data_IF_049662264367
#
_entry.id   IF_049662264367
#
_cell.length_a   1.000
_cell.length_b   1.000
_cell.length_c   1.000
_cell.angle_alpha   90.00
_cell.angle_beta   90.00
_cell.angle_gamma   90.00
#
_symmetry.space_group_name_H-M   'P 1'
#
loop_
_entity.id
_entity.type
_entity.pdbx_description
1 polymer ?
#
# COMPACT_ATOMS: atom_id res chain seq x y z
N UNK A 1 11.99 -27.61 10.16
CA UNK A 1 10.21 -28.18 10.55
C UNK A 1 10.04 -26.50 11.43
N UNK A 2 10.18 -26.18 12.45
CA UNK A 2 9.60 -25.18 13.33
C UNK A 2 9.53 -23.94 12.75
N UNK A 3 10.89 -23.81 11.79
CA UNK A 3 10.79 -21.98 11.28
C UNK A 3 9.50 -22.05 10.34
N UNK A 4 9.35 -22.67 9.90
CA UNK A 4 8.11 -22.52 8.36
C UNK A 4 6.93 -22.15 9.41
N UNK A 5 6.22 -22.95 11.09
CA UNK A 5 5.98 -22.72 11.59
C UNK A 5 5.64 -21.37 12.29
N UNK A 6 6.46 -21.02 12.50
CA UNK A 6 6.76 -19.16 12.79
C UNK A 6 6.16 -18.45 11.64
N UNK A 7 6.80 -18.49 10.45
CA UNK A 7 5.95 -17.96 9.51
C UNK A 7 5.01 -18.05 8.91
N UNK A 8 4.46 -19.01 9.43
CA UNK A 8 2.64 -19.48 9.23
C UNK A 8 2.11 -19.12 10.57
N UNK A 9 2.46 -18.36 11.77
CA UNK A 9 1.73 -18.13 12.84
C UNK A 9 1.48 -16.34 12.40
N UNK A 10 2.46 -15.78 11.83
CA UNK A 10 2.28 -14.38 12.02
C UNK A 10 1.40 -13.78 11.02
N UNK A 11 0.78 -14.62 9.78
CA UNK A 11 -0.15 -14.35 9.08
C UNK A 11 -1.19 -14.59 9.55
N UNK A 12 -1.82 -15.12 10.94
CA UNK A 12 -3.04 -15.17 11.51
C UNK A 12 -2.95 -13.67 12.47
N UNK A 13 -2.04 -13.54 12.63
CA UNK A 13 -1.79 -12.60 13.42
C UNK A 13 -2.66 -11.15 13.69
N UNK A 14 -2.90 -10.78 12.15
CA UNK A 14 -3.46 -9.25 11.75
C UNK A 14 -5.17 -9.39 11.85
N UNK A 15 -5.66 -10.04 12.76
CA UNK A 15 -7.42 -9.29 12.93
C UNK A 15 -7.15 -8.35 14.21
N UNK A 16 -7.38 -7.01 13.97
CA UNK A 16 -7.76 -5.96 14.85
C UNK A 16 -8.86 -6.52 15.99
N UNK A 17 -8.64 -6.29 16.91
CA UNK A 17 -9.76 -6.26 17.85
C UNK A 17 -10.96 -6.03 17.85
N UNK A 18 -12.24 -7.03 18.01
CA UNK A 18 -13.20 -6.34 17.95
C UNK A 18 -14.03 -5.05 18.33
N UNK A 19 -14.12 -3.99 17.79
CA UNK A 19 -14.74 -3.06 18.91
C UNK A 19 -16.71 -2.78 18.56
N UNK A 20 -16.96 -3.63 19.65
CA UNK A 20 -18.90 -3.57 19.61
C UNK A 20 -19.13 -2.05 19.69
N UNK A 21 -19.81 -1.62 18.31
CA UNK A 21 -20.59 -0.42 18.68
C UNK A 21 -21.84 -0.67 17.86
N UNK A 22 -22.74 -0.59 18.77
CA UNK A 22 -24.19 -0.62 18.72
C UNK A 22 -24.67 0.31 17.24
N UNK A 23 -25.88 0.02 16.58
CA UNK A 23 -26.58 0.40 15.69
C UNK A 23 -27.69 1.64 15.80
N UNK A 24 -27.75 2.85 14.84
CA UNK A 24 -28.34 4.00 14.68
C UNK A 24 -30.04 3.18 13.97
N UNK A 25 -30.90 3.42 14.57
CA UNK A 25 -32.22 3.33 13.67
C UNK A 25 -32.54 4.24 12.71
N UNK A 26 -33.17 3.35 11.55
CA UNK A 26 -33.73 4.25 10.74
C UNK A 26 -35.17 5.58 10.75
N UNK A 27 -35.18 5.97 10.19
CA UNK A 27 -35.98 7.15 10.42
C UNK A 27 -36.96 7.77 8.96
N UNK A 28 -37.45 6.64 7.92
CA UNK A 28 -38.22 7.35 6.84
C UNK A 28 -39.10 8.70 7.05
N UNK A 29 -39.12 9.67 6.22
CA UNK A 29 -39.64 10.16 4.99
C UNK A 29 -39.62 11.57 4.75
N UNK A 30 -39.77 12.02 3.53
CA UNK A 30 -40.84 13.09 2.82
C UNK A 30 -40.19 13.18 1.82
N UNK A 31 -41.18 13.69 1.01
CA UNK A 31 -42.12 13.40 -0.99
C UNK A 31 -40.74 14.96 -1.45
N UNK A 32 -41.05 13.94 -2.62
CA UNK A 32 -39.79 14.92 -3.84
C UNK A 32 -40.56 16.14 -4.09
N UNK A 33 -40.14 17.24 -4.53
CA UNK A 33 -40.56 18.13 -5.22
C UNK A 33 -39.31 18.37 -6.71
N UNK A 34 -39.96 18.00 -8.10
CA UNK A 34 -39.33 18.23 -8.89
C UNK A 34 -38.72 19.34 -9.44
N UNK A 35 -37.28 20.53 -9.71
CA UNK A 35 -37.13 21.69 -10.58
C UNK A 35 -37.10 21.31 -11.79
N UNK A 36 -37.36 22.57 -12.46
CA UNK A 36 -37.55 22.33 -14.17
C UNK A 36 -36.01 22.72 -14.81
N UNK A 37 -35.91 21.96 -16.05
CA UNK A 37 -34.71 21.81 -16.73
C UNK A 37 -34.69 23.11 -17.21
N UNK A 38 -33.43 23.11 -17.45
CA UNK A 38 -32.57 24.82 -18.18
C UNK A 38 -31.98 23.58 -19.38
N UNK A 39 -32.02 24.30 -20.34
CA UNK A 39 -31.70 23.81 -21.62
C UNK A 39 -30.13 23.38 -22.39
N UNK A 40 -29.87 22.32 -22.44
CA UNK A 40 -28.37 22.14 -22.63
C UNK A 40 -27.61 23.04 -23.55
N UNK A 41 -26.80 23.32 -23.60
CA UNK A 41 -25.97 23.80 -24.13
C UNK A 41 -24.93 22.69 -24.02
N UNK A 42 -24.69 22.16 -25.50
CA UNK A 42 -23.41 21.36 -25.63
C UNK A 42 -22.28 21.83 -25.49
N UNK A 43 -21.60 21.90 -24.56
CA UNK A 43 -20.45 21.44 -24.46
C UNK A 43 -19.65 20.39 -24.27
N UNK A 44 -18.31 21.06 -25.65
CA UNK A 44 -17.20 20.22 -25.89
C UNK A 44 -16.59 19.70 -24.95
N UNK A 45 -16.76 17.81 -24.59
CA UNK A 45 -15.51 17.72 -23.33
C UNK A 45 -14.64 18.58 -23.89
N UNK A 46 -13.78 18.91 -22.70
CA UNK A 46 -12.44 19.12 -22.87
C UNK A 46 -11.83 18.06 -22.40
N UNK A 47 -11.24 17.19 -23.23
CA UNK A 47 -10.15 16.48 -23.05
C UNK A 47 -8.70 16.91 -22.01
N UNK A 48 -8.95 16.29 -20.88
CA UNK A 48 -8.03 16.88 -20.33
C UNK A 48 -6.31 16.29 -20.40
N UNK A 49 -5.58 17.27 -20.55
CA UNK A 49 -4.13 16.76 -21.37
C UNK A 49 -3.67 15.99 -20.40
N UNK A 50 -3.90 15.99 -19.15
CA UNK A 50 -3.43 14.87 -17.93
C UNK A 50 -3.69 13.67 -18.90
N UNK A 51 -4.68 13.61 -18.87
CA UNK A 51 -5.15 11.98 -19.26
C UNK A 51 -5.13 11.19 -20.68
N UNK A 52 -4.87 12.38 -21.46
CA UNK A 52 -3.71 12.26 -23.07
C UNK A 52 -2.99 11.42 -22.44
N UNK A 53 -1.77 12.30 -21.97
CA UNK A 53 -0.53 12.34 -21.44
C UNK A 53 -0.44 10.53 -20.70
N UNK A 54 -1.41 10.18 -19.95
CA UNK A 54 -1.08 9.41 -18.93
C UNK A 54 -1.54 7.99 -20.21
N UNK A 55 -2.43 8.26 -21.25
CA UNK A 55 -2.93 7.10 -22.37
C UNK A 55 -1.73 6.71 -23.24
N UNK A 56 -1.28 8.14 -23.56
CA UNK A 56 0.24 7.60 -24.38
C UNK A 56 1.67 7.18 -23.56
N UNK A 57 1.87 7.24 -22.19
CA UNK A 57 2.11 6.63 -21.49
C UNK A 57 2.28 5.63 -21.48
N UNK A 58 0.90 5.41 -21.25
CA UNK A 58 0.61 3.35 -20.71
C UNK A 58 0.55 2.51 -21.99
N UNK A 59 0.37 3.21 -23.28
CA UNK A 59 0.80 3.03 -24.68
C UNK A 59 1.75 2.60 -25.22
N UNK A 60 2.78 3.44 -24.34
CA UNK A 60 4.80 3.06 -24.79
C UNK A 60 4.83 2.23 -24.06
N UNK A 61 3.75 2.32 -23.04
CA UNK A 61 4.65 1.29 -21.64
C UNK A 61 4.72 -0.13 -22.04
N UNK A 62 3.08 -0.30 -22.72
CA UNK A 62 2.80 -1.41 -23.53
C UNK A 62 3.49 -2.44 -24.13
N UNK A 63 4.39 -1.36 -25.04
CA UNK A 63 4.93 -1.36 -26.31
C UNK A 63 6.71 -1.38 -25.60
N UNK A 64 7.35 -1.04 -24.99
CA UNK A 64 8.48 -1.16 -24.09
C UNK A 64 8.85 -2.13 -23.14
N UNK A 65 7.47 -2.91 -22.25
CA UNK A 65 7.53 -4.02 -21.31
C UNK A 65 7.33 -5.69 -21.55
N UNK A 66 7.63 -5.29 -22.48
CA UNK A 66 7.03 -6.91 -22.79
C UNK A 66 5.56 -6.89 -22.50
N UNK A 67 4.35 -7.78 -23.22
CA UNK A 67 3.07 -7.51 -23.00
C UNK A 67 3.04 -8.62 -21.64
N UNK A 68 2.36 -7.63 -20.91
CA UNK A 68 1.87 -7.99 -19.65
C UNK A 68 2.92 -8.13 -18.37
N UNK A 69 3.68 -7.06 -18.06
CA UNK A 69 3.63 -6.33 -17.08
C UNK A 69 3.56 -5.29 -16.06
N UNK A 70 3.17 -4.46 -15.21
CA UNK A 70 2.47 -3.54 -14.77
C UNK A 70 3.19 -2.36 -14.69
N UNK A 71 2.42 -1.11 -14.54
CA UNK A 71 3.19 -0.01 -14.53
C UNK A 71 3.56 0.56 -12.77
N UNK A 72 4.24 1.58 -12.64
CA UNK A 72 4.07 2.23 -10.82
C UNK A 72 2.49 2.75 -10.88
N UNK A 73 2.17 3.04 -11.61
CA UNK A 73 0.66 3.79 -11.74
C UNK A 73 -0.26 2.44 -11.03
N UNK A 74 -0.16 1.81 -11.88
CA UNK A 74 -1.45 0.44 -11.42
C UNK A 74 -0.82 -0.51 -10.22
N UNK A 75 0.31 -0.36 -9.96
CA UNK A 75 0.56 -1.06 -8.22
C UNK A 75 0.48 0.11 -7.20
N UNK A 76 0.54 1.32 -7.84
CA UNK A 76 0.08 2.61 -7.02
C UNK A 76 -1.50 2.50 -6.43
N UNK A 77 -2.08 2.53 -7.43
CA UNK A 77 -3.77 3.15 -7.67
C UNK A 77 -4.15 1.67 -7.17
N UNK A 78 -3.55 0.24 -7.68
CA UNK A 78 -4.04 -1.06 -6.92
C UNK A 78 -4.34 -1.10 -5.64
N UNK A 79 -2.83 -1.09 -4.74
CA UNK A 79 -2.71 -0.96 -3.38
C UNK A 79 -3.52 0.47 -2.62
N UNK A 80 -3.40 1.25 -3.35
CA UNK A 80 -3.67 2.94 -2.41
C UNK A 80 -5.20 3.16 -2.93
N UNK A 81 -5.76 2.93 -4.05
CA UNK A 81 -6.98 3.98 -4.23
C UNK A 81 -5.96 4.62 -5.48
N UNK A 82 -6.95 4.69 -6.92
CA UNK A 82 -6.25 5.56 -7.64
C UNK A 82 -6.28 7.23 -7.32
N UNK A 83 -7.33 7.39 -6.82
CA UNK A 83 -8.38 8.53 -6.51
C UNK A 83 -7.20 8.98 -5.41
N UNK A 84 -7.30 8.24 -4.17
CA UNK A 84 -6.08 8.64 -3.33
C UNK A 84 -4.90 9.01 -3.42
N UNK A 85 -4.73 8.64 -4.74
CA UNK A 85 -2.63 9.04 -4.80
C UNK A 85 -3.09 9.64 -6.11
N UNK A 86 -3.85 10.15 -6.95
CA UNK A 86 -3.61 10.76 -8.25
C UNK A 86 -4.79 12.14 -8.65
N UNK A 87 -5.70 11.83 -7.97
CA UNK A 87 -6.89 13.18 -7.84
C UNK A 87 -6.66 13.88 -6.31
N UNK A 88 -6.62 15.36 -7.29
CA UNK A 88 -6.30 16.27 -6.23
C UNK A 88 -7.63 16.37 -4.89
N UNK A 89 -8.33 15.80 -5.28
CA UNK A 89 -9.49 16.32 -4.34
C UNK A 89 -9.64 14.89 -2.91
N UNK A 90 -8.65 14.00 -3.44
CA UNK A 90 -9.12 12.43 -2.66
C UNK A 90 -7.70 12.02 -1.87
N UNK A 91 -6.48 12.99 -1.99
CA UNK A 91 -5.29 12.77 -1.07
C UNK A 91 -5.45 12.71 0.12
N UNK A 92 -5.97 12.99 1.07
CA UNK A 92 -6.80 13.20 2.42
C UNK A 92 -7.02 11.96 2.55
N UNK A 93 -7.65 10.59 2.24
CA UNK A 93 -7.49 9.44 2.61
C UNK A 93 -6.05 8.83 2.77
N UNK A 94 -4.91 9.17 2.07
CA UNK A 94 -3.98 8.89 2.23
C UNK A 94 -3.46 9.02 3.95
N UNK A 95 -4.20 10.16 4.41
CA UNK A 95 -4.00 10.50 5.71
C UNK A 95 -5.39 10.31 7.07
N UNK A 96 -6.22 8.90 6.18
CA UNK A 96 -7.34 9.14 7.42
C UNK A 96 -7.31 7.45 7.70
N UNK A 97 -7.32 7.90 9.11
CA UNK A 97 -7.76 6.10 10.03
C UNK A 97 -8.77 5.32 9.41
N UNK A 98 -9.64 5.63 9.23
CA UNK A 98 -11.15 5.17 8.90
C UNK A 98 -10.94 4.42 7.14
N UNK A 99 -10.05 5.54 6.26
CA UNK A 99 -10.11 4.98 5.03
C UNK A 99 -9.12 3.60 5.49
N UNK A 100 -8.03 3.48 5.90
CA UNK A 100 -6.66 2.62 6.41
C UNK A 100 -7.58 1.66 6.59
N UNK A 101 -8.65 1.88 8.24
CA UNK A 101 -9.12 0.65 8.49
C UNK A 101 -10.40 -0.12 7.32
N UNK A 102 -10.45 0.73 6.36
CA UNK A 102 -11.58 0.08 5.37
C UNK A 102 -10.49 -0.75 4.53
N UNK A 103 -9.35 -0.04 3.83
CA UNK A 103 -8.48 -0.68 3.49
C UNK A 103 -7.94 -2.28 3.83
N UNK A 104 -7.67 -2.10 5.18
CA UNK A 104 -7.05 -3.01 5.96
C UNK A 104 -8.35 -4.45 5.73
N UNK A 105 -9.55 -4.19 6.33
CA UNK A 105 -10.52 -5.29 5.99
C UNK A 105 -10.99 -5.62 4.89
N UNK A 106 -10.50 -5.05 3.29
CA UNK A 106 -11.08 -5.58 2.39
C UNK A 106 -10.03 -6.19 1.22
N UNK A 107 -8.71 -5.54 1.74
CA UNK A 107 -7.43 -5.86 0.96
C UNK A 107 -6.68 -6.23 1.84
N UNK A 108 -5.44 -5.08 1.95
CA UNK A 108 -4.22 -4.98 3.20
C UNK A 108 -4.55 -6.82 4.04
N UNK A 109 -5.06 -7.11 4.68
CA UNK A 109 -5.07 -7.67 5.67
C UNK A 109 -6.49 -8.65 5.84
N UNK A 110 -6.77 -8.97 4.78
CA UNK A 110 -8.40 -9.70 4.70
C UNK A 110 -8.34 -11.12 3.87
N UNK A 111 -7.00 -11.67 4.34
CA UNK A 111 -6.82 -12.96 4.21
C UNK A 111 -6.39 -13.30 2.52
N UNK A 112 -7.09 -13.98 2.01
CA UNK A 112 -6.82 -14.60 0.43
C UNK A 112 -8.13 -13.39 -0.01
N UNK A 113 -8.55 -12.76 0.51
CA UNK A 113 -9.53 -12.14 -0.48
C UNK A 113 -8.75 -11.67 -1.88
N UNK A 114 -7.67 -10.84 -1.67
CA UNK A 114 -6.60 -9.95 -2.53
C UNK A 114 -6.04 -10.91 -3.92
N UNK A 115 -6.02 -12.56 -3.15
CA UNK A 115 -4.90 -13.22 -3.95
C UNK A 115 -4.89 -13.35 -5.44
N UNK A 116 -6.11 -13.08 -5.95
CA UNK A 116 -6.61 -13.40 -7.56
C UNK A 116 -6.49 -12.19 -8.36
N UNK A 117 -6.67 -10.97 -7.35
CA UNK A 117 -6.02 -9.54 -7.92
C UNK A 117 -4.91 -9.68 -7.88
N UNK A 118 -4.20 -10.05 -7.13
CA UNK A 118 -2.61 -10.03 -6.80
C UNK A 118 -2.07 -10.78 -8.06
N UNK A 119 -2.44 -12.00 -8.66
CA UNK A 119 -1.92 -12.73 -9.62
C UNK A 119 -1.15 -11.64 -10.74
N UNK A 120 -1.77 -11.00 -11.38
CA UNK A 120 -1.15 -9.71 -12.85
C UNK A 120 0.20 -9.69 -12.17
N UNK A 121 0.47 -9.08 -10.95
CA UNK A 121 2.03 -8.74 -10.95
C UNK A 121 2.67 -8.83 -10.64
N UNK A 122 3.28 -11.04 -10.60
CA UNK A 122 3.85 -12.01 -9.88
C UNK A 122 4.89 -11.49 -11.25
N UNK A 123 4.77 -11.33 -12.53
CA UNK A 123 6.00 -11.13 -13.47
C UNK A 123 6.26 -9.87 -13.51
N UNK A 124 5.87 -8.48 -12.59
CA UNK A 124 6.23 -7.54 -12.78
C UNK A 124 7.33 -7.43 -11.14
N UNK A 125 6.96 -8.56 -10.33
CA UNK A 125 7.77 -8.40 -8.72
C UNK A 125 9.12 -8.96 -9.44
N UNK A 126 9.30 -10.15 -10.79
CA UNK A 126 10.54 -10.21 -10.63
C UNK A 126 11.19 -9.75 -11.60
N UNK A 127 10.17 -8.81 -12.61
CA UNK A 127 11.02 -8.15 -13.74
C UNK A 127 11.48 -7.38 -12.45
N UNK A 128 11.10 -5.81 -11.28
CA UNK A 128 11.70 -5.26 -10.48
C UNK A 128 12.53 -5.93 -9.77
N UNK A 129 12.77 -7.15 -9.37
CA UNK A 129 13.46 -7.54 -8.81
C UNK A 129 15.20 -7.93 -9.04
N UNK A 130 14.75 -7.95 -10.36
CA UNK A 130 15.96 -7.93 -11.63
C UNK A 130 16.42 -6.76 -12.11
N UNK A 131 15.50 -5.89 -11.61
CA UNK A 131 16.62 -4.33 -12.56
C UNK A 131 16.00 -3.93 -13.56
N UNK A 132 15.14 -5.61 -14.29
CA UNK A 132 15.14 -4.84 -15.88
C UNK A 132 13.90 -3.36 -15.80
N UNK A 133 13.71 -3.20 -15.12
CA UNK A 133 12.29 -2.05 -15.19
C UNK A 133 13.18 -0.60 -14.57
N UNK A 134 14.45 -0.72 -13.85
CA UNK A 134 15.09 0.17 -14.02
C UNK A 134 15.56 1.53 -15.09
N UNK A 135 15.42 1.02 -16.44
CA UNK A 135 15.67 1.83 -17.40
C UNK A 135 14.44 2.85 -17.43
N UNK A 136 13.29 2.76 -17.08
CA UNK A 136 11.95 3.21 -17.11
C UNK A 136 12.02 4.44 -15.60
N UNK A 137 12.32 5.80 -15.63
CA UNK A 137 11.92 6.59 -14.84
C UNK A 137 11.13 6.14 -14.01
N UNK A 138 10.04 6.08 -14.29
CA UNK A 138 8.77 6.30 -13.07
C UNK A 138 9.57 5.34 -11.70
N UNK A 139 10.12 4.16 -12.26
CA UNK A 139 10.45 3.16 -11.15
C UNK A 139 11.53 3.71 -10.30
N UNK A 140 12.09 4.67 -11.06
CA UNK A 140 12.91 5.21 -9.95
C UNK A 140 12.36 6.37 -9.27
N UNK A 141 11.12 7.76 -9.82
CA UNK A 141 11.01 8.41 -9.06
C UNK A 141 10.62 8.19 -7.63
N UNK A 142 10.99 9.37 -7.08
CA UNK A 142 10.26 10.05 -5.49
C UNK A 142 8.91 10.05 -5.71
N UNK A 143 7.78 9.57 -4.80
CA UNK A 143 8.22 8.48 -3.97
C UNK A 143 7.48 7.25 -4.86
N UNK A 144 6.62 7.29 -5.57
CA UNK A 144 5.98 6.11 -6.44
C UNK A 144 6.91 4.69 -6.78
N UNK A 145 7.83 5.01 -7.44
CA UNK A 145 8.69 4.16 -7.81
C UNK A 145 9.43 3.60 -6.64
N UNK A 146 10.01 3.62 -5.87
CA UNK A 146 10.26 3.20 -4.18
C UNK A 146 9.29 2.53 -4.08
N UNK A 147 7.80 3.16 -3.31
CA UNK A 147 6.97 2.58 -2.89
C UNK A 147 6.15 1.07 -3.53
N UNK A 148 5.99 1.72 -4.44
CA UNK A 148 5.44 0.75 -5.50
C UNK A 148 6.41 -0.64 -5.25
N UNK A 149 7.79 -0.78 -5.50
CA UNK A 149 8.47 -1.75 -5.31
C UNK A 149 8.57 -1.88 -3.41
N UNK A 150 8.94 -1.42 -2.86
CA UNK A 150 8.29 -2.03 -1.40
C UNK A 150 6.80 -2.86 -1.54
N UNK A 151 5.51 -2.07 -1.87
CA UNK A 151 4.60 -2.90 -2.04
C UNK A 151 4.52 -4.63 -2.90
N UNK A 152 5.04 -4.30 -4.14
CA UNK A 152 5.08 -5.27 -5.02
C UNK A 152 6.44 -6.55 -4.04
N UNK A 153 7.27 -5.99 -3.43
CA UNK A 153 8.18 -7.28 -2.56
C UNK A 153 7.37 -7.80 -1.40
N UNK A 154 6.89 -6.50 -0.76
CA UNK A 154 6.40 -6.78 0.56
C UNK A 154 5.50 -7.39 0.96
N UNK A 155 4.17 -6.95 -0.01
CA UNK A 155 2.97 -7.07 0.33
C UNK A 155 2.36 -8.20 -0.55
N UNK A 156 1.92 -7.56 -2.11
CA UNK A 156 1.57 -8.18 -3.12
C UNK A 156 2.31 -9.61 -3.19
N UNK A 157 3.62 -9.79 -2.81
CA UNK A 157 4.10 -11.31 -3.47
C UNK A 157 3.61 -12.47 -2.42
N UNK A 158 2.94 -11.75 -0.78
CA UNK A 158 2.62 -12.70 0.19
C UNK A 158 0.95 -13.39 -0.39
N UNK A 159 0.51 -12.40 -1.28
CA UNK A 159 -0.20 -12.71 -2.04
C UNK A 159 -0.56 -13.38 -3.09
N UNK A 160 0.39 -13.26 -3.90
CA UNK A 160 0.49 -13.76 -5.60
C UNK A 160 0.85 -15.45 -5.09
N UNK A 161 2.13 -15.63 -4.17
CA UNK A 161 2.43 -16.72 -4.12
C UNK A 161 2.59 -17.77 -2.90
N UNK A 162 1.47 -16.70 -2.24
CA UNK A 162 0.82 -17.19 -0.58
C UNK A 162 0.79 -19.11 -0.96
N UNK A 163 1.25 -19.25 0.51
CA UNK A 163 1.90 -20.80 0.78
C UNK A 163 3.08 -21.13 0.19
N UNK A 164 3.85 -20.33 -0.56
CA UNK A 164 5.04 -20.79 -1.30
C UNK A 164 6.24 -20.36 -0.91
N UNK A 165 7.75 -20.49 -0.64
CA UNK A 165 8.58 -20.07 -0.16
C UNK A 165 9.31 -18.82 -0.70
N UNK A 166 8.39 -18.84 -2.30
CA UNK A 166 8.38 -17.37 -2.98
C UNK A 166 8.11 -16.07 -2.50
N UNK A 167 6.88 -16.13 -1.66
CA UNK A 167 6.29 -15.29 -0.91
C UNK A 167 7.09 -14.67 0.18
N UNK A 168 8.11 -14.92 0.33
CA UNK A 168 9.07 -14.38 1.20
C UNK A 168 10.81 -14.21 0.44
N UNK A 169 10.87 -14.38 -0.70
CA UNK A 169 11.97 -14.14 -1.26
C UNK A 169 12.30 -12.74 -1.51
N UNK A 170 11.33 -12.08 -1.85
CA UNK A 170 12.29 -10.45 -1.92
C UNK A 170 11.87 -9.51 -0.91
N UNK A 171 11.75 -10.55 0.42
CA UNK A 171 12.25 -9.34 1.90
C UNK A 171 13.23 -9.08 2.04
N UNK A 172 14.50 -9.33 1.93
CA UNK A 172 15.72 -8.50 2.01
C UNK A 172 15.84 -7.30 0.81
N UNK A 173 15.35 -7.57 -0.38
CA UNK A 173 14.92 -5.92 -1.22
C UNK A 173 14.31 -5.31 -0.44
N UNK A 174 13.12 -5.57 -0.03
CA UNK A 174 11.90 -4.68 0.59
C UNK A 174 12.60 -4.05 1.83
N UNK A 175 13.08 -4.33 2.90
CA UNK A 175 14.12 -4.13 3.44
C UNK A 175 15.03 -3.06 3.21
N UNK A 176 16.14 -3.39 2.76
CA UNK A 176 17.06 -2.46 1.83
C UNK A 176 16.20 -1.32 1.67
N UNK A 177 15.41 -1.58 0.75
CA UNK A 177 14.95 -0.20 0.33
C UNK A 177 14.40 0.80 0.95
N UNK A 178 13.31 0.14 2.17
CA UNK A 178 12.80 0.36 3.61
C UNK A 178 14.14 1.23 4.40
N UNK A 179 15.39 1.02 4.80
CA UNK A 179 16.21 1.27 5.48
C UNK A 179 16.81 2.59 4.40
N UNK A 180 16.67 2.40 3.23
CA UNK A 180 17.59 3.10 2.28
C UNK A 180 16.18 4.84 2.01
N UNK A 181 14.94 4.49 2.49
CA UNK A 181 14.20 5.43 2.83
C UNK A 181 14.60 5.87 3.81
N UNK A 182 14.28 5.05 5.04
CA UNK A 182 14.01 5.30 6.49
C UNK A 182 16.15 6.49 7.26
N UNK A 183 17.01 6.54 5.93
CA UNK A 183 17.67 7.31 6.22
C UNK A 183 17.60 8.78 5.93
N UNK A 184 16.25 9.39 5.11
CA UNK A 184 15.91 10.59 5.01
C UNK A 184 15.05 10.96 6.23
N UNK A 185 15.73 12.20 7.22
CA UNK A 185 15.22 12.34 8.53
C UNK A 185 13.88 13.25 8.10
N UNK A 186 13.51 13.59 6.96
CA UNK A 186 11.98 14.13 6.36
C UNK A 186 11.14 13.26 5.82
N UNK A 187 11.70 11.55 5.69
CA UNK A 187 10.51 10.88 5.38
C UNK A 187 9.59 11.20 5.56
N UNK A 188 9.10 11.20 7.48
CA UNK A 188 7.66 11.36 7.92
C UNK A 188 7.21 12.26 7.23
N UNK A 189 7.72 13.66 6.94
CA UNK A 189 6.99 14.59 6.60
C UNK A 189 6.42 14.90 5.43
N UNK A 190 7.81 14.12 4.00
CA UNK A 190 7.36 14.11 3.02
C UNK A 190 6.23 13.27 2.54
N UNK A 191 5.96 12.14 3.40
CA UNK A 191 5.47 11.26 2.97
C UNK A 191 3.70 11.49 3.80
N UNK A 192 2.45 10.80 2.75
CA UNK A 192 1.75 10.73 3.62
C UNK A 192 1.64 9.80 4.58
N UNK A 193 0.86 9.28 5.78
CA UNK A 193 0.90 8.92 6.76
C UNK A 193 0.27 7.23 6.29
N UNK A 194 0.22 6.78 5.30
CA UNK A 194 -0.28 5.62 4.75
C UNK A 194 0.90 5.08 4.17
N UNK A 195 1.77 5.54 3.43
CA UNK A 195 2.71 5.21 2.44
C UNK A 195 3.76 5.59 3.95
N UNK A 196 4.04 5.56 4.93
CA UNK A 196 4.99 5.72 5.77
C UNK A 196 5.02 4.25 6.73
N UNK A 197 3.63 4.21 7.10
CA UNK A 197 2.93 2.69 7.80
C UNK A 197 3.39 1.65 6.62
N UNK A 198 3.67 1.34 4.83
CA UNK A 198 4.06 0.50 4.15
C UNK A 198 5.76 0.55 4.65
N UNK A 199 6.51 2.17 4.26
CA UNK A 199 8.07 1.59 4.17
C UNK A 199 8.51 1.48 5.92
N UNK A 200 7.34 1.37 7.01
CA UNK A 200 7.89 0.27 8.35
C UNK A 200 7.46 -1.53 7.95
N UNK A 201 6.69 -1.55 7.05
CA UNK A 201 6.33 -3.18 6.86
C UNK A 201 7.52 -3.87 6.91
N UNK A 202 8.54 -3.51 6.02
CA UNK A 202 9.58 -4.80 5.41
C UNK A 202 10.11 -4.84 7.01
N UNK A 203 10.50 -3.90 7.99
CA UNK A 203 11.02 -3.98 9.62
C UNK A 203 10.18 -4.94 10.11
N UNK A 204 9.11 -4.93 10.28
CA UNK A 204 8.48 -6.10 10.95
C UNK A 204 8.69 -7.26 10.50
N UNK A 205 9.09 -7.57 9.57
CA UNK A 205 9.13 -9.06 9.11
C UNK A 205 10.68 -8.78 9.09
N UNK A 206 11.40 -8.65 9.42
CA UNK A 206 12.99 -8.84 9.81
C UNK A 206 13.42 -9.79 10.96
N UNK A 207 13.89 -10.59 10.81
CA UNK A 207 14.47 -11.69 11.92
C UNK A 207 15.86 -10.66 13.07
N UNK A 208 16.05 -9.60 12.73
CA UNK A 208 17.30 -8.40 12.91
C UNK A 208 16.44 -7.14 13.93
N UNK A 209 17.06 -7.24 15.04
CA UNK A 209 16.42 -6.53 16.18
C UNK A 209 16.99 -4.93 15.86
N UNK A 210 18.12 -4.74 14.52
CA UNK A 210 17.75 -3.59 14.56
C UNK A 210 17.23 -2.78 13.18
N UNK A 211 16.39 -3.02 13.12
CA UNK A 211 15.82 -2.56 12.12
C UNK A 211 14.16 -2.84 12.48
N UNK A 212 14.37 -3.52 13.48
CA UNK A 212 12.65 -2.89 14.18
C UNK A 212 13.03 -2.13 15.17
N UNK A 213 14.24 -1.79 15.79
CA UNK A 213 14.44 -0.32 16.19
C UNK A 213 14.52 1.09 15.14
N UNK A 214 14.68 0.90 13.50
CA UNK A 214 14.92 1.71 13.06
C UNK A 214 13.25 1.78 12.59
N UNK A 215 12.76 1.06 12.28
CA UNK A 215 11.40 0.92 11.83
C UNK A 215 10.57 1.36 13.13
N UNK A 216 10.78 1.18 14.10
CA UNK A 216 9.87 2.09 15.12
C UNK A 216 10.68 3.97 15.58
N UNK A 217 11.64 4.14 15.16
CA UNK A 217 12.07 5.42 15.35
C UNK A 217 11.29 6.03 13.86
N UNK A 218 10.85 5.12 12.83
CA UNK A 218 10.29 6.29 11.66
C UNK A 218 8.82 6.53 12.19
N UNK A 219 8.32 5.04 13.23
CA UNK A 219 6.78 5.45 13.64
C UNK A 219 7.02 6.52 14.83
N UNK A 220 7.66 6.18 15.64
CA UNK A 220 8.10 7.34 16.74
C UNK A 220 7.41 9.31 15.73
N UNK A 221 8.03 9.40 15.15
CA UNK A 221 8.01 10.51 14.09
C UNK A 221 6.59 10.45 13.42
N UNK A 222 5.93 9.29 12.48
CA UNK A 222 4.44 9.51 12.55
C UNK A 222 3.50 9.80 13.14
N UNK A 223 3.92 8.88 14.67
CA UNK A 223 3.05 9.19 15.81
C UNK A 223 3.01 10.45 16.73
N UNK A 224 3.94 10.83 16.28
CA UNK A 224 3.63 12.40 17.10
C UNK A 224 3.39 13.75 16.05
N UNK A 225 3.30 12.84 14.35
CA UNK A 225 2.85 13.69 13.07
C UNK A 225 1.08 13.64 12.75
N UNK A 226 0.71 12.27 13.29
CA UNK A 226 -0.30 11.94 12.73
C UNK A 226 -0.82 10.57 13.98
N UNK A 227 -1.48 10.94 15.73
CA UNK A 227 -1.37 9.38 16.20
C UNK A 227 -2.57 9.08 15.52
N UNK A 228 -3.29 9.52 15.15
CA UNK A 228 -4.78 8.11 14.51
C UNK A 228 -4.29 7.39 14.31
N UNK A 229 -3.39 7.67 12.92
CA UNK A 229 -3.13 6.94 11.92
C UNK A 229 -1.87 5.90 12.70
N UNK A 230 -1.19 6.86 13.42
CA UNK A 230 -0.18 5.60 13.96
C UNK A 230 -0.91 4.38 14.87
N UNK A 231 -2.18 5.03 15.40
CA UNK A 231 -2.95 3.97 15.86
C UNK A 231 -3.00 2.79 15.19
N UNK A 232 -3.62 2.98 13.97
CA UNK A 232 -3.46 1.79 12.93
C UNK A 232 -2.28 0.08 13.44
N UNK A 233 -1.12 0.34 13.25
CA UNK A 233 -0.38 -0.65 13.47
C UNK A 233 0.38 -0.42 14.18
N UNK A 234 0.58 0.42 15.57
CA UNK A 234 1.66 0.75 16.50
C UNK A 234 1.43 -0.78 17.48
N UNK A 235 0.66 -1.88 17.45
CA UNK A 235 -0.21 -2.87 18.40
C UNK A 235 0.83 -3.88 17.86
N UNK A 236 1.05 -3.75 16.29
CA UNK A 236 1.48 -4.65 15.49
C UNK A 236 3.22 -4.86 15.18
N UNK A 237 3.32 -3.64 15.27
CA UNK A 237 4.93 -3.10 15.89
C UNK A 237 5.84 -3.39 16.41
N UNK A 238 4.63 -3.32 17.71
CA UNK A 238 4.91 -3.79 19.02
C UNK A 238 5.56 -5.65 19.21
N UNK A 239 4.39 -5.80 18.74
CA UNK A 239 4.55 -7.51 19.06
C UNK A 239 5.51 -8.20 17.92
N UNK A 240 5.44 -7.94 17.00
CA UNK A 240 6.67 -8.50 15.96
C UNK A 240 8.04 -7.92 16.76
N UNK A 241 8.40 -7.00 17.27
CA UNK A 241 9.71 -6.15 17.89
C UNK A 241 9.84 -7.25 19.16
N UNK A 242 8.87 -7.75 20.04
CA UNK A 242 8.79 -8.35 21.11
C UNK A 242 8.77 -9.78 20.87
N UNK A 243 8.71 -10.28 19.97
CA UNK A 243 8.69 -11.56 18.96
C UNK A 243 10.88 -11.93 18.91
N UNK A 244 10.55 -10.52 18.19
CA UNK A 244 12.02 -10.83 17.65
C UNK A 244 13.60 -10.91 19.00
N UNK A 245 12.75 -9.83 19.66
CA UNK A 245 13.46 -9.60 21.21
C UNK A 245 13.89 -10.84 22.04
N UNK A 246 12.83 -11.68 22.09
CA UNK A 246 12.69 -12.78 22.87
C UNK A 246 13.31 -13.81 22.36
N UNK A 247 13.31 -14.39 20.58
CA UNK A 247 13.83 -15.57 20.28
C UNK A 247 14.74 -15.28 19.25
N UNK A 248 15.47 -13.94 18.72
CA UNK A 248 15.79 -13.95 17.69
C UNK A 248 15.29 -14.35 16.25
#
# INVERSE_FOLDING_TARGET
AAFVAARRMFSNALRPPALLLRSPRVVRGARRVAPLSPRAVATRPTEDPSKEKQERMASDWNRASGEGLCTVREVISFWFDERACFEDGAAHLLWDASWMNGKARTQWYAGTSADASCAKFAATIEATARGDLNAHEDWLKWPHGPMAKIILWDQIARNCFRGTAKAFEFDDKALELARTMARDDDLVEKLPPAYVHFVCSPFTHSERIEDHDLGFHVYEGLAKRCPEVAGFAEGAMKSHRDVVARFG
#
